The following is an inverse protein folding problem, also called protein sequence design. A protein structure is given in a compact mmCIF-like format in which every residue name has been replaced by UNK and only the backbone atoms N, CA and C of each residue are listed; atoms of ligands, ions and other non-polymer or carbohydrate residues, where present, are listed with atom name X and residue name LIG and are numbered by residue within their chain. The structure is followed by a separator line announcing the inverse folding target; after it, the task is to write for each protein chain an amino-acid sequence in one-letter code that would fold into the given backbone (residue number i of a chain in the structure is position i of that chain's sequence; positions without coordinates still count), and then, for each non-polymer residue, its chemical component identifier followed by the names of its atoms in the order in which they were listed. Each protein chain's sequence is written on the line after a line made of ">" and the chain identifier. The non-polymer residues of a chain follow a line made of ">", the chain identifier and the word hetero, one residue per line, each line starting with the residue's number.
data_IF_605479124262
#
_entry.id   IF_605479124262
#
_cell.length_a   1.000
_cell.length_b   1.000
_cell.length_c   1.000
_cell.angle_alpha   90.00
_cell.angle_beta   90.00
_cell.angle_gamma   90.00
#
_symmetry.space_group_name_H-M   'P 1'
#
loop_
_entity.id
_entity.type
_entity.pdbx_description
1 polymer ?
#
# COMPACT_ATOMS: atom_id res chain seq x y z
N UNK A 1 -25.35 4.94 -5.48
CA UNK A 1 -24.09 4.61 -4.31
C UNK A 1 -23.55 3.08 -4.33
N UNK A 2 -23.51 1.83 -4.43
CA UNK A 2 -23.17 0.45 -5.09
C UNK A 2 -22.31 0.74 -5.57
N UNK A 3 -21.90 1.42 -6.89
CA UNK A 3 -21.11 1.71 -8.14
C UNK A 3 -20.13 2.24 -7.88
N UNK A 4 -20.11 3.08 -6.97
CA UNK A 4 -18.98 4.08 -6.38
C UNK A 4 -18.28 3.87 -5.20
N UNK A 5 -18.73 3.08 -4.51
CA UNK A 5 -18.05 2.30 -3.25
C UNK A 5 -17.34 1.13 -3.90
N UNK A 6 -17.92 0.08 -4.76
CA UNK A 6 -17.01 -1.23 -5.91
C UNK A 6 -15.87 -0.23 -6.70
N UNK A 7 -15.74 1.07 -7.34
CA UNK A 7 -14.93 1.47 -7.64
C UNK A 7 -13.96 2.06 -6.39
N UNK A 8 -14.26 2.75 -5.71
CA UNK A 8 -13.15 2.79 -5.26
C UNK A 8 -12.44 1.82 -3.91
N UNK A 9 -13.18 0.40 -3.85
CA UNK A 9 -12.16 -0.34 -3.40
C UNK A 9 -11.67 -1.20 -4.44
N UNK A 10 -11.97 -1.45 -5.35
CA UNK A 10 -11.49 -1.34 -6.94
C UNK A 10 -10.17 -0.54 -6.66
N UNK A 11 -10.28 0.64 -6.58
CA UNK A 11 -9.11 1.44 -7.31
C UNK A 11 -8.02 1.08 -5.69
N UNK A 12 -8.24 0.91 -4.33
CA UNK A 12 -7.63 0.75 -3.14
C UNK A 12 -6.50 -0.79 -3.78
N UNK A 13 -7.62 -2.08 -4.01
CA UNK A 13 -6.84 -2.98 -4.45
C UNK A 13 -5.75 -2.75 -5.38
N UNK A 14 -5.75 -2.18 -6.52
CA UNK A 14 -4.79 -2.04 -7.32
C UNK A 14 -3.80 -1.10 -6.53
N UNK A 15 -4.05 0.24 -5.83
CA UNK A 15 -3.30 0.91 -5.51
C UNK A 15 -2.25 -0.30 -4.30
N UNK A 16 -3.04 -1.14 -3.68
CA UNK A 16 -2.15 -1.72 -2.70
C UNK A 16 -1.30 -2.78 -3.63
N UNK A 17 -1.08 -3.22 -4.94
CA UNK A 17 -0.39 -3.55 -5.35
C UNK A 17 0.89 -3.06 -6.06
N UNK A 18 -0.12 -2.20 -6.50
CA UNK A 18 1.37 -1.24 -6.87
C UNK A 18 2.25 -0.70 -5.75
N UNK A 19 1.99 -0.22 -4.78
CA UNK A 19 2.61 -0.12 -3.33
C UNK A 19 3.57 -1.49 -2.77
N UNK A 20 2.88 -2.56 -3.33
CA UNK A 20 3.66 -4.14 -3.09
C UNK A 20 4.76 -4.15 -3.77
N UNK A 21 4.42 -3.94 -5.38
CA UNK A 21 5.47 -3.73 -5.86
C UNK A 21 6.96 -3.03 -5.88
N UNK A 22 6.62 -1.39 -5.36
CA UNK A 22 7.50 -0.25 -5.30
C UNK A 22 8.55 -1.25 -3.62
N UNK A 23 7.65 -2.10 -2.60
CA UNK A 23 8.25 -2.38 -1.87
C UNK A 23 9.26 -3.48 -2.41
N UNK A 24 8.99 -4.23 -3.10
CA UNK A 24 9.56 -5.68 -3.97
C UNK A 24 11.18 -5.23 -4.69
N UNK A 25 10.80 -3.74 -4.95
CA UNK A 25 11.72 -3.36 -5.87
C UNK A 25 12.63 -2.53 -5.09
N UNK A 26 12.56 -1.92 -3.97
CA UNK A 26 13.37 -1.60 -2.76
C UNK A 26 14.23 -2.45 -2.31
N UNK A 27 13.17 -4.00 -1.68
CA UNK A 27 13.76 -4.59 -1.29
C UNK A 27 14.98 -5.42 -2.16
N UNK A 28 14.55 -5.54 -3.43
CA UNK A 28 15.91 -6.02 -4.48
C UNK A 28 17.18 -4.91 -4.47
N UNK A 29 16.51 -3.56 -4.84
CA UNK A 29 17.91 -2.96 -4.26
C UNK A 29 18.96 -2.71 -3.12
N UNK A 30 18.20 -3.15 -2.20
CA UNK A 30 18.71 -2.65 -0.88
C UNK A 30 19.42 -4.29 -0.72
N UNK A 31 18.98 -5.48 -1.43
CA UNK A 31 19.60 -6.78 -1.59
C UNK A 31 21.20 -6.69 -2.50
N UNK A 32 21.25 -5.95 -3.70
CA UNK A 32 21.87 -5.46 -4.79
C UNK A 32 23.23 -4.52 -3.87
N UNK A 33 22.85 -3.77 -3.10
CA UNK A 33 23.21 -2.91 -2.00
C UNK A 33 24.40 -3.52 -1.19
N UNK A 34 23.58 -4.22 -0.92
CA UNK A 34 24.56 -4.83 0.69
C UNK A 34 25.17 -6.27 -0.31
N UNK A 35 24.77 -6.94 -1.08
CA UNK A 35 25.95 -7.64 -2.08
C UNK A 35 27.15 -7.21 -2.36
N UNK A 36 26.83 -5.60 -2.92
CA UNK A 36 28.24 -4.81 -3.30
C UNK A 36 29.17 -4.22 -2.35
N UNK A 37 28.55 -4.11 -1.15
CA UNK A 37 29.33 -3.68 0.18
C UNK A 37 29.51 -5.07 0.81
N UNK A 38 29.45 -6.07 0.86
CA UNK A 38 30.00 -7.19 0.73
C UNK A 38 30.84 -7.64 -0.25
N UNK A 39 31.00 -7.60 -1.52
CA UNK A 39 32.03 -7.97 -2.31
C UNK A 39 33.29 -7.00 -2.24
N UNK A 40 33.03 -5.33 -1.89
CA UNK A 40 33.84 -4.55 -1.22
C UNK A 40 34.81 -5.45 -0.38
N UNK A 41 34.06 -5.55 0.86
CA UNK A 41 34.49 -6.01 2.28
C UNK A 41 35.78 -7.27 2.14
N UNK A 42 35.07 -8.15 1.01
CA UNK A 42 35.95 -9.60 0.81
C UNK A 42 37.28 -8.89 -0.22
N UNK A 43 37.02 -8.29 -0.91
CA UNK A 43 38.75 -7.46 -1.24
C UNK A 43 39.00 -6.76 -0.20
N UNK A 44 38.85 -6.50 0.79
CA UNK A 44 39.54 -5.41 1.95
C UNK A 44 40.19 -6.58 2.26
N UNK A 45 39.59 -7.70 2.67
CA UNK A 45 39.76 -8.60 4.21
C UNK A 45 40.75 -9.36 3.19
N UNK A 46 40.75 -9.64 2.19
CA UNK A 46 41.63 -10.69 1.44
C UNK A 46 43.07 -9.86 1.11
N UNK A 47 42.97 -8.51 1.16
CA UNK A 47 44.00 -7.80 1.11
C UNK A 47 44.86 -7.88 2.17
N UNK A 48 44.21 -7.58 3.22
CA UNK A 48 45.06 -7.12 4.96
C UNK A 48 45.43 -8.27 5.44
N UNK A 49 44.63 -10.00 4.83
CA UNK A 49 45.31 -10.72 5.60
C UNK A 49 46.72 -11.51 4.73
N UNK A 50 46.33 -10.92 3.35
CA UNK A 50 47.65 -11.47 2.41
C UNK A 50 48.81 -10.57 2.71
N UNK A 51 50.04 -11.68 3.06
CA UNK A 51 51.64 -11.45 3.59
C UNK A 51 52.27 -11.22 2.17
N UNK A 52 52.39 -10.44 1.32
CA UNK A 52 53.35 -10.07 0.11
C UNK A 52 52.56 -10.34 -1.04
N UNK A 53 51.44 -9.25 -1.02
CA UNK A 53 50.55 -8.82 -2.63
C UNK A 53 51.42 -8.89 -3.41
N UNK A 54 51.33 -9.41 -5.25
CA UNK A 54 52.26 -8.54 -6.05
C UNK A 54 51.58 -7.58 -6.57
N UNK A 55 52.10 -6.58 -6.86
CA UNK A 55 52.23 -5.52 -7.55
C UNK A 55 50.40 -5.86 -8.60
N UNK A 56 51.08 -6.84 -9.41
CA UNK A 56 49.44 -7.20 -10.12
C UNK A 56 48.26 -7.62 -9.68
N UNK A 57 48.89 -8.01 -8.54
CA UNK A 57 47.10 -8.33 -7.81
C UNK A 57 46.85 -6.94 -6.96
N UNK A 58 47.86 -6.02 -6.65
CA UNK A 58 47.46 -4.69 -6.30
C UNK A 58 46.52 -4.17 -7.06
N UNK A 59 47.17 -3.90 -8.51
CA UNK A 59 46.71 -3.46 -9.21
C UNK A 59 45.10 -3.78 -9.50
N UNK A 60 45.16 -5.22 -9.87
CA UNK A 60 43.60 -5.45 -10.34
C UNK A 60 42.49 -5.59 -9.07
N UNK A 61 43.16 -5.19 -8.09
CA UNK A 61 42.08 -5.20 -6.79
C UNK A 61 41.84 -3.55 -6.47
N UNK A 62 42.71 -2.81 -7.05
CA UNK A 62 42.30 -1.68 -6.92
C UNK A 62 41.26 -1.10 -8.00
N UNK A 63 41.53 -1.94 -9.16
CA UNK A 63 40.19 -1.59 -10.17
C UNK A 63 39.34 -2.16 -9.98
N UNK A 64 39.05 -3.74 -9.37
CA UNK A 64 37.93 -4.01 -8.48
C UNK A 64 37.51 -3.56 -7.73
N UNK A 65 38.00 -2.11 -6.89
CA UNK A 65 37.44 -1.42 -5.66
C UNK A 65 36.74 -0.57 -6.48
N UNK A 66 37.54 0.29 -7.43
CA UNK A 66 36.86 1.21 -8.56
C UNK A 66 35.63 0.95 -8.94
N UNK A 67 35.62 -0.17 -9.79
CA UNK A 67 34.13 -0.48 -10.06
C UNK A 67 33.48 -0.84 -8.92
N UNK A 68 33.28 -1.49 -8.11
CA UNK A 68 32.38 -1.53 -7.13
C UNK A 68 31.78 0.04 -6.56
N UNK A 69 33.33 1.21 -6.32
CA UNK A 69 32.31 1.84 -5.67
C UNK A 69 31.72 2.87 -6.92
N UNK A 70 31.99 2.93 -8.21
CA UNK A 70 30.80 3.45 -8.92
C UNK A 70 29.53 2.85 -9.32
N UNK A 71 29.22 1.08 -9.01
CA UNK A 71 28.29 0.63 -9.11
C UNK A 71 27.34 0.79 -7.43
N UNK A 72 28.28 1.14 -6.67
CA UNK A 72 27.57 1.73 -5.04
C UNK A 72 26.69 2.64 -5.01
N UNK A 73 27.97 3.62 -6.25
CA UNK A 73 27.13 5.14 -6.50
C UNK A 73 25.77 4.77 -7.01
N UNK A 74 25.72 4.02 -8.61
CA UNK A 74 24.39 3.81 -9.14
C UNK A 74 23.80 3.35 -8.75
N UNK A 75 23.70 2.70 -7.83
CA UNK A 75 23.04 2.13 -6.77
C UNK A 75 22.01 2.56 -5.41
N UNK A 76 22.90 3.52 -5.16
CA UNK A 76 22.40 4.61 -4.00
C UNK A 76 21.30 5.36 -4.51
N UNK A 77 22.01 5.69 -6.03
CA UNK A 77 21.16 7.06 -7.01
C UNK A 77 19.94 6.26 -7.14
N UNK A 78 20.09 4.83 -7.82
CA UNK A 78 18.53 4.21 -7.78
C UNK A 78 17.58 3.72 -6.81
N UNK A 79 18.16 3.52 -5.28
CA UNK A 79 17.53 3.30 -3.81
C UNK A 79 16.91 4.35 -4.13
N UNK A 80 17.36 6.01 -3.74
CA UNK A 80 17.17 7.07 -3.65
C UNK A 80 15.44 7.40 -4.51
N UNK A 81 15.64 7.08 -5.86
CA UNK A 81 14.66 6.70 -6.84
C UNK A 81 13.38 6.21 -6.87
N UNK A 82 13.61 5.16 -6.11
CA UNK A 82 12.97 4.14 -5.40
C UNK A 82 12.09 4.20 -4.39
N UNK A 83 13.17 4.66 -3.29
CA UNK A 83 12.20 4.71 -2.32
C UNK A 83 11.50 6.16 -2.50
N UNK A 84 12.21 6.59 -2.60
CA UNK A 84 10.72 8.14 -3.29
C UNK A 84 9.57 7.65 -4.31
N UNK A 85 9.80 6.56 -5.00
CA UNK A 85 8.28 6.07 -5.64
C UNK A 85 7.73 5.02 -4.66
N UNK A 86 8.36 4.79 -3.62
CA UNK A 86 7.66 3.75 -2.97
C UNK A 86 6.78 4.29 -1.81
N UNK A 87 7.92 5.28 -1.27
CA UNK A 87 6.67 6.52 -0.43
C UNK A 87 5.47 7.50 -1.08
N UNK A 88 6.07 7.69 -2.57
CA UNK A 88 4.67 8.06 -3.11
C UNK A 88 3.43 7.06 -3.39
N UNK A 89 3.58 6.02 -4.06
CA UNK A 89 2.81 4.39 -4.15
C UNK A 89 1.90 4.50 -2.51
N UNK A 90 2.88 4.78 -1.38
CA UNK A 90 2.18 4.50 0.06
C UNK A 90 1.18 5.19 -0.06
N UNK A 91 1.69 7.11 -0.09
CA UNK A 91 0.79 8.26 0.19
C UNK A 91 -0.31 7.72 -0.67
N UNK A 92 -0.44 7.52 -1.64
CA UNK A 92 -1.36 7.21 -2.42
C UNK A 92 -2.78 6.04 -2.18
N UNK A 93 -1.53 5.10 -1.58
CA UNK A 93 -2.64 4.05 -0.95
C UNK A 93 -3.17 4.47 0.34
N UNK A 94 -2.80 4.95 0.92
CA UNK A 94 -3.55 5.86 2.56
C UNK A 94 -4.51 6.98 2.24
N UNK A 95 -4.27 7.71 1.12
CA UNK A 95 -5.43 8.57 0.42
C UNK A 95 -6.74 7.59 0.02
N UNK A 96 -6.02 6.62 -0.58
CA UNK A 96 -7.39 5.78 -1.33
C UNK A 96 -7.94 5.59 -0.27
N UNK A 97 -7.80 4.34 0.64
CA UNK A 97 -7.93 3.60 1.78
C UNK A 97 -9.04 5.11 2.70
N UNK A 98 -8.61 5.79 2.61
CA UNK A 98 -9.77 7.28 3.44
C UNK A 98 -11.11 7.45 2.80
N UNK A 99 -10.29 7.49 1.50
CA UNK A 99 -11.58 7.56 0.33
C UNK A 99 -12.75 6.44 1.18
N UNK A 100 -11.90 5.16 0.75
CA UNK A 100 -13.24 4.30 0.57
C UNK A 100 -13.55 3.96 2.65
N UNK A 101 -13.00 4.03 3.10
CA UNK A 101 -13.54 4.52 4.54
C UNK A 101 -14.81 5.67 4.62
N UNK A 102 -14.54 7.26 4.37
CA UNK A 102 -15.67 7.64 4.13
C UNK A 102 -16.72 7.16 3.41
N UNK A 103 -16.83 6.89 2.22
CA UNK A 103 -17.54 6.18 1.29
C UNK A 103 -18.36 4.83 2.29
N UNK A 104 -17.73 3.99 2.76
CA UNK A 104 -18.37 3.31 3.78
C UNK A 104 -18.88 3.67 4.51
N UNK A 105 -18.88 4.74 5.93
CA UNK A 105 -19.35 5.44 6.80
C UNK A 105 -20.60 6.10 6.10
N UNK A 106 -20.28 6.76 4.91
CA UNK A 106 -21.63 7.20 4.03
C UNK A 106 -22.62 6.15 3.71
N UNK A 107 -22.30 4.97 3.40
CA UNK A 107 -23.21 4.01 2.83
C UNK A 107 -24.17 3.35 4.06
N UNK A 108 -22.92 3.22 5.25
CA UNK A 108 -23.58 2.77 6.49
C UNK A 108 -25.06 3.44 6.81
N UNK A 109 -24.66 5.13 7.11
CA UNK A 109 -25.29 6.04 7.70
C UNK A 109 -26.64 6.21 6.90
N UNK A 110 -26.57 5.74 5.28
CA UNK A 110 -27.76 6.15 4.77
C UNK A 110 -28.87 4.89 4.72
N UNK A 111 -28.00 3.72 5.04
CA UNK A 111 -29.10 2.59 5.25
C UNK A 111 -29.89 2.45 7.07
N UNK A 112 -29.15 3.27 7.64
CA UNK A 112 -29.79 3.24 9.15
C UNK A 112 -30.73 4.24 8.83
N UNK A 113 -30.46 5.60 8.00
CA UNK A 113 -31.94 6.68 7.66
C UNK A 113 -32.96 5.45 7.34
N UNK A 114 -32.46 4.52 5.78
CA UNK A 114 -34.28 4.29 4.99
C UNK A 114 -34.19 2.92 6.23
N UNK A 115 -33.86 2.60 7.21
CA UNK A 115 -34.02 1.84 8.30
C UNK A 115 -35.14 2.21 9.39
N UNK A 116 -34.80 3.62 9.71
CA UNK A 116 -35.26 4.48 10.46
C UNK A 116 -36.96 4.56 9.65
N UNK A 117 -37.08 5.53 8.21
CA UNK A 117 -37.90 5.61 7.57
C UNK A 117 -38.74 4.32 8.00
N UNK A 118 -38.75 3.64 6.86
CA UNK A 118 -39.17 2.40 6.71
C UNK A 118 -40.15 1.94 7.94
N UNK A 119 -39.21 1.83 9.59
CA UNK A 119 -39.94 1.60 10.79
C UNK A 119 -40.63 2.66 10.88
N UNK A 120 -40.47 3.93 10.56
CA UNK A 120 -41.07 5.43 11.20
C UNK A 120 -42.42 4.95 10.06
N UNK A 121 -42.79 4.42 8.99
CA UNK A 121 -43.70 4.41 7.83
C UNK A 121 -44.38 3.05 8.36
N UNK A 122 -44.17 2.36 8.57
CA UNK A 122 -44.60 0.92 8.88
C UNK A 122 -45.25 1.43 10.55
N UNK A 123 -44.71 2.06 11.41
CA UNK A 123 -45.44 2.18 12.68
C UNK A 123 -46.56 3.21 12.74
N UNK A 124 -46.30 4.00 11.82
CA UNK A 124 -47.42 5.12 10.69
C UNK A 124 -48.74 4.57 10.05
N UNK A 125 -48.30 3.50 9.67
CA UNK A 125 -49.59 2.67 8.82
C UNK A 125 -50.41 2.22 10.10
N UNK A 126 -50.03 1.32 11.12
CA UNK A 126 -50.30 0.40 12.08
C UNK A 126 -51.50 1.00 12.72
N UNK A 127 -51.54 2.52 13.01
CA UNK A 127 -52.53 3.01 14.05
C UNK A 127 -54.01 3.26 12.63
N UNK A 128 -53.67 3.51 11.48
CA UNK A 128 -54.62 4.01 10.50
C UNK A 128 -55.59 2.41 9.76
N UNK A 129 -54.69 1.23 10.26
CA UNK A 129 -55.15 0.21 10.12
C UNK A 129 -55.92 -0.04 11.27
N UNK A 130 -55.58 -0.24 12.30
CA UNK A 130 -56.50 -0.27 13.51
C UNK A 130 -57.74 0.05 14.03
N UNK A 131 -57.96 1.69 13.41
CA UNK A 131 -58.93 2.50 13.12
C UNK A 131 -59.86 1.85 12.17
N UNK A 132 -60.01 1.93 11.14
CA UNK A 132 -60.62 1.14 10.06
C UNK A 132 -60.88 -0.22 10.63
N UNK A 133 -59.98 -1.19 10.72
CA UNK A 133 -60.95 -2.32 11.48
C UNK A 133 -61.50 -2.02 12.58
N UNK A 134 -61.76 -1.17 13.39
CA UNK A 134 -62.82 -0.70 14.54
C UNK A 134 -63.56 -0.37 14.03
N UNK A 135 -64.03 0.42 12.77
CA UNK A 135 -64.76 1.08 12.16
C UNK A 135 -65.93 -0.10 11.21
N UNK A 136 -64.92 -1.06 10.53
CA UNK A 136 -65.70 -1.93 9.70
C UNK A 136 -66.23 -2.96 10.83
N UNK A 137 -65.57 -3.60 12.28
CA UNK A 137 -66.46 -4.30 13.42
C UNK A 137 -67.89 -4.07 13.53
N UNK A 138 -67.85 -2.39 13.74
CA UNK A 138 -69.30 -1.77 14.33
C UNK A 138 -70.68 -1.96 13.51
N UNK A 139 -70.16 -2.28 12.47
CA UNK A 139 -71.92 -2.13 11.07
C UNK A 139 -71.76 -3.36 10.97
N UNK A 140 -72.01 -4.27 12.05
CA UNK A 140 -72.46 -5.85 11.78
C UNK A 140 -73.24 -5.76 13.38
#
# INVERSE_FOLDING_TARGET
>A
MKSRDRKIRRIAAVQAKMHRLAQWELIECQAKEQELQERQRRIIEGFNEAIGVTPLAAQNAGQNLRTASVEQGVVAKAKERITSHAMTEARKLKQVLRMAETVARQAFRQREQRVLEEVTETAAKRPAEKMQANETSLDR
#
